data_IF_339049445977
#
_entry.id   IF_339049445977
#
_cell.length_a   1.000
_cell.length_b   1.000
_cell.length_c   1.000
_cell.angle_alpha   90.00
_cell.angle_beta   90.00
_cell.angle_gamma   90.00
#
_symmetry.space_group_name_H-M   'P 1'
#
loop_
_entity.id
_entity.type
_entity.pdbx_description
1 polymer ?
#
# COMPACT_ATOMS: atom_id res chain seq x y z
N UNK A 1 -5.02 -2.21 20.61
CA UNK A 1 -4.51 -3.41 20.98
C UNK A 1 -5.95 -4.62 21.19
N UNK A 2 -5.75 -4.02 22.32
CA UNK A 2 -7.31 -5.19 22.63
C UNK A 2 -8.29 -5.68 21.29
N UNK A 3 -8.91 -5.06 20.30
CA UNK A 3 -9.26 -5.35 19.47
C UNK A 3 -8.07 -6.26 17.94
N UNK A 4 -7.41 -6.14 18.44
CA UNK A 4 -6.94 -6.30 17.06
C UNK A 4 -6.89 -7.78 16.82
N UNK A 5 -6.50 -8.69 17.50
CA UNK A 5 -7.23 -9.99 17.35
C UNK A 5 -8.04 -10.49 17.17
N UNK A 6 -9.73 -9.91 17.09
CA UNK A 6 -10.63 -10.09 17.00
C UNK A 6 -10.59 -9.57 14.98
N UNK A 7 -10.55 -8.12 14.98
CA UNK A 7 -10.26 -7.70 13.87
C UNK A 7 -9.68 -9.15 12.86
N UNK A 8 -8.46 -9.50 13.25
CA UNK A 8 -7.73 -9.84 12.22
C UNK A 8 -8.69 -11.52 11.81
N UNK A 9 -8.70 -12.40 13.23
CA UNK A 9 -9.92 -13.14 13.03
C UNK A 9 -10.83 -12.99 12.14
N UNK A 10 -11.54 -11.94 12.17
CA UNK A 10 -12.82 -11.14 11.46
C UNK A 10 -12.68 -10.98 9.97
N UNK A 11 -11.33 -10.83 9.86
CA UNK A 11 -10.67 -10.29 8.41
C UNK A 11 -10.47 -11.82 7.65
N UNK A 12 -10.05 -13.31 8.00
CA UNK A 12 -9.79 -14.33 7.84
C UNK A 12 -11.25 -14.71 7.83
N UNK A 13 -12.27 -14.95 8.62
CA UNK A 13 -13.49 -15.79 8.44
C UNK A 13 -14.56 -14.50 7.21
N UNK A 14 -13.88 -13.79 6.63
CA UNK A 14 -14.34 -13.07 5.44
C UNK A 14 -13.99 -13.40 4.08
N UNK A 15 -12.80 -13.98 4.38
CA UNK A 15 -12.19 -14.58 3.25
C UNK A 15 -11.15 -13.29 2.62
N UNK A 16 -10.59 -12.74 3.64
CA UNK A 16 -9.39 -11.84 3.07
C UNK A 16 -8.30 -12.65 3.01
N UNK A 17 -7.60 -12.29 1.69
CA UNK A 17 -6.31 -13.06 1.17
C UNK A 17 -5.21 -12.68 2.41
N UNK A 18 -5.26 -10.99 2.31
CA UNK A 18 -4.13 -10.10 2.94
C UNK A 18 -4.33 -9.46 4.11
N UNK A 19 -3.90 -9.68 5.13
CA UNK A 19 -4.45 -7.94 6.24
C UNK A 19 -2.86 -7.15 6.03
N UNK A 20 -2.75 -6.22 5.22
CA UNK A 20 -1.71 -5.50 5.68
C UNK A 20 -1.88 -4.24 6.70
N UNK A 21 -0.83 -4.30 7.29
CA UNK A 21 -0.22 -3.30 8.54
C UNK A 21 0.32 -2.46 8.27
N UNK A 22 -0.02 -1.08 8.96
CA UNK A 22 0.53 -0.13 8.00
C UNK A 22 1.54 0.57 9.12
N UNK A 23 2.88 1.09 9.17
CA UNK A 23 4.45 1.37 9.70
C UNK A 23 3.71 2.93 9.87
N UNK A 24 3.18 3.13 10.94
CA UNK A 24 3.25 4.80 11.00
C UNK A 24 3.56 4.82 12.05
N UNK A 25 4.55 6.36 12.34
CA UNK A 25 5.46 5.77 13.44
C UNK A 25 5.03 6.83 14.29
N UNK A 26 5.13 6.44 15.83
CA UNK A 26 4.46 7.15 17.18
C UNK A 26 2.82 6.53 17.18
N UNK A 27 2.86 6.08 16.49
CA UNK A 27 1.61 4.97 16.37
C UNK A 27 1.99 3.66 17.12
N UNK A 28 0.90 2.23 16.81
CA UNK A 28 1.54 0.90 17.20
C UNK A 28 2.20 0.69 16.38
N UNK A 29 3.14 -0.26 16.98
CA UNK A 29 4.39 -0.78 16.32
C UNK A 29 3.80 -2.03 15.33
N UNK A 30 4.34 -2.14 13.68
CA UNK A 30 4.19 -2.98 12.91
C UNK A 30 3.63 -4.16 12.87
N UNK A 31 5.31 -4.90 13.45
CA UNK A 31 5.72 -6.00 13.30
C UNK A 31 5.12 -6.89 14.78
N UNK A 32 4.91 -5.94 15.97
CA UNK A 32 3.97 -6.51 17.04
C UNK A 32 2.66 -6.61 16.44
N UNK A 33 1.78 -5.89 15.44
CA UNK A 33 0.58 -6.16 15.18
C UNK A 33 0.53 -6.92 14.23
N UNK A 34 1.74 -7.57 13.25
CA UNK A 34 1.73 -8.48 12.45
C UNK A 34 1.99 -9.87 13.13
N UNK A 35 2.77 -9.82 13.89
CA UNK A 35 3.04 -11.12 15.05
C UNK A 35 1.54 -11.12 15.25
N UNK A 36 0.87 -10.29 16.31
CA UNK A 36 -0.52 -11.13 16.58
C UNK A 36 -1.19 -11.15 15.89
N UNK A 37 -1.27 -10.70 14.56
CA UNK A 37 -2.38 -11.49 14.21
C UNK A 37 -1.50 -12.81 12.94
N UNK A 38 -0.59 -13.15 13.22
CA UNK A 38 -0.25 -14.14 12.91
C UNK A 38 0.28 -15.16 13.57
N UNK A 39 -0.79 -15.21 15.04
CA UNK A 39 -0.81 -15.99 16.13
C UNK A 39 -2.07 -16.77 16.57
N UNK A 40 -2.89 -15.06 15.58
CA UNK A 40 -4.32 -15.58 15.62
C UNK A 40 -5.18 -16.10 14.83
N UNK A 41 -4.62 -16.22 13.35
CA UNK A 41 -5.26 -16.65 12.25
C UNK A 41 -4.30 -17.86 11.12
N UNK A 42 -4.55 -18.56 11.20
CA UNK A 42 -4.08 -19.81 10.08
C UNK A 42 -3.58 -19.83 8.99
N UNK A 43 -5.03 -18.75 8.12
CA UNK A 43 -4.64 -18.88 6.43
C UNK A 43 -4.43 -17.19 6.20
N UNK A 44 -5.04 -16.66 7.18
CA UNK A 44 -4.48 -14.97 6.87
C UNK A 44 -3.33 -14.99 6.23
N UNK A 45 -2.86 -14.19 5.13
CA UNK A 45 -1.70 -13.62 4.56
C UNK A 45 -1.12 -12.16 5.87
N UNK A 46 -0.14 -12.17 6.11
CA UNK A 46 -0.12 -11.06 7.32
C UNK A 46 1.18 -9.91 5.82
N UNK A 47 0.69 -8.78 5.84
CA UNK A 47 1.28 -7.87 5.00
C UNK A 47 1.94 -6.84 6.20
N UNK A 48 2.77 -6.11 5.71
CA UNK A 48 3.63 -4.64 6.44
C UNK A 48 3.76 -3.73 5.55
N UNK A 49 3.49 -2.49 5.39
CA UNK A 49 3.28 -1.73 4.41
C UNK A 49 3.37 -0.25 5.31
N UNK A 50 4.51 0.69 5.05
CA UNK A 50 5.57 0.36 4.33
C UNK A 50 6.58 0.12 5.00
N UNK A 51 7.98 -0.59 5.30
CA UNK A 51 9.11 -0.70 5.89
C UNK A 51 10.10 0.51 4.99
N UNK A 52 10.85 1.07 5.58
CA UNK A 52 11.80 1.51 4.88
C UNK A 52 13.42 1.34 5.43
N UNK A 53 14.12 1.86 4.58
CA UNK A 53 15.83 1.78 4.76
C UNK A 53 16.46 2.68 5.53
N UNK A 54 15.71 3.79 6.28
CA UNK A 54 16.06 5.22 6.67
C UNK A 54 16.51 4.76 8.30
N UNK A 55 15.48 4.49 9.11
CA UNK A 55 15.10 4.31 10.33
C UNK A 55 15.76 2.66 10.59
N UNK A 56 15.70 1.80 9.73
CA UNK A 56 15.50 0.24 9.85
C UNK A 56 16.27 -0.24 8.74
N UNK A 57 17.48 -0.35 9.70
CA UNK A 57 18.61 -1.49 8.55
C UNK A 57 17.75 -2.36 7.70
N UNK A 58 18.01 -2.52 6.67
CA UNK A 58 17.60 -3.67 5.68
C UNK A 58 17.90 -5.11 6.09
N UNK A 59 19.13 -5.17 6.48
CA UNK A 59 19.68 -6.62 7.41
C UNK A 59 18.28 -6.87 8.50
N UNK A 60 18.09 -5.66 9.40
CA UNK A 60 17.11 -6.09 10.59
C UNK A 60 15.80 -6.34 10.17
N UNK A 61 15.52 -5.69 9.11
CA UNK A 61 14.15 -5.25 8.18
C UNK A 61 14.02 -7.19 7.34
N UNK A 62 15.28 -7.77 6.80
CA UNK A 62 15.07 -9.01 6.65
C UNK A 62 14.70 -9.75 7.53
N UNK A 63 15.67 -9.95 8.90
CA UNK A 63 15.95 -10.37 10.48
C UNK A 63 14.15 -10.90 10.78
N UNK A 64 13.65 -9.60 10.50
CA UNK A 64 12.63 -9.76 11.28
C UNK A 64 10.79 -10.55 10.44
N UNK A 65 11.23 -9.87 9.57
CA UNK A 65 10.19 -10.99 8.11
C UNK A 65 10.76 -12.34 8.29
N UNK A 66 11.94 -12.58 7.97
CA UNK A 66 12.60 -14.12 7.93
C UNK A 66 11.53 -14.75 9.77
N UNK A 67 11.75 -14.11 10.79
CA UNK A 67 11.33 -14.78 12.15
C UNK A 67 9.85 -14.61 11.42
N UNK A 68 9.33 -13.74 11.62
CA UNK A 68 7.85 -13.92 10.97
C UNK A 68 7.31 -15.09 9.95
N UNK A 69 8.12 -15.11 9.30
CA UNK A 69 7.65 -15.78 7.73
C UNK A 69 7.86 -17.13 8.80
N UNK A 70 8.88 -17.61 9.64
CA UNK A 70 9.00 -19.03 10.60
C UNK A 70 7.73 -19.19 11.06
N UNK A 71 7.15 -17.85 12.16
CA UNK A 71 6.19 -17.94 12.88
C UNK A 71 4.69 -18.16 12.41
N UNK A 72 4.59 -17.30 10.84
CA UNK A 72 3.48 -17.54 10.15
C UNK A 72 3.42 -18.82 8.89
N UNK A 73 4.45 -19.87 9.09
CA UNK A 73 4.32 -20.67 8.30
C UNK A 73 4.78 -20.14 6.38
N UNK A 74 5.69 -19.08 6.40
CA UNK A 74 5.40 -18.64 5.41
C UNK A 74 4.60 -17.24 4.88
N UNK A 75 3.12 -16.50 5.68
CA UNK A 75 2.05 -16.23 5.47
C UNK A 75 2.39 -14.43 5.28
N UNK A 76 3.93 -14.79 5.41
CA UNK A 76 4.02 -12.88 6.18
C UNK A 76 4.78 -12.35 4.40
N UNK A 77 4.65 -11.14 4.54
CA UNK A 77 5.38 -10.27 2.94
C UNK A 77 5.53 -8.69 3.66
N UNK A 78 6.06 -8.35 2.90
CA UNK A 78 6.27 -6.45 3.13
C UNK A 78 6.20 -5.97 2.51
N UNK A 79 5.61 -4.90 1.90
CA UNK A 79 6.14 -3.63 1.31
C UNK A 79 7.23 -2.64 1.72
N UNK A 80 8.53 -2.31 1.15
CA UNK A 80 8.97 -1.39 1.11
C UNK A 80 8.70 -0.04 0.35
N UNK A 81 8.92 1.32 1.14
CA UNK A 81 8.61 2.49 0.47
C UNK A 81 9.48 3.74 1.01
N UNK A 82 9.64 4.71 0.73
CA UNK A 82 9.84 6.06 1.23
C UNK A 82 9.36 6.44 2.89
N UNK A 83 8.07 5.75 3.39
CA UNK A 83 7.85 5.91 4.54
C UNK A 83 6.72 7.49 4.91
N UNK A 84 6.18 7.44 5.84
CA UNK A 84 5.32 8.03 6.21
C UNK A 84 6.04 9.50 7.04
N UNK A 85 5.36 9.69 7.87
CA UNK A 85 5.15 11.35 8.25
C UNK A 85 6.63 10.46 9.68
N UNK A 86 6.51 11.59 10.92
CA UNK A 86 7.52 11.36 11.67
C UNK A 86 8.92 11.24 11.55
N UNK A 87 9.41 11.39 10.17
CA UNK A 87 10.96 11.56 10.11
C UNK A 87 12.02 12.32 10.95
N UNK A 88 11.18 13.66 11.06
CA UNK A 88 11.86 15.03 11.20
C UNK A 88 12.07 14.92 12.56
N UNK A 89 10.69 14.33 13.34
CA UNK A 89 10.83 13.93 15.02
C UNK A 89 11.92 13.09 15.69
N UNK A 90 12.52 12.32 14.35
CA UNK A 90 13.60 11.17 14.63
C UNK A 90 14.76 11.63 14.42
N UNK A 91 15.18 12.38 13.86
CA UNK A 91 15.68 13.16 13.25
C UNK A 91 16.96 12.75 12.07
N UNK A 92 15.86 12.06 11.56
CA UNK A 92 16.17 11.13 10.25
C UNK A 92 15.87 11.92 8.95
N UNK A 93 16.95 12.05 8.09
CA UNK A 93 16.60 12.12 6.78
C UNK A 93 16.59 11.41 6.03
N UNK A 94 15.44 11.46 4.76
CA UNK A 94 15.39 10.43 3.91
C UNK A 94 15.91 11.51 2.74
N UNK A 95 16.83 10.55 2.00
CA UNK A 95 17.72 11.07 0.92
C UNK A 95 17.61 10.09 -0.43
N UNK A 96 17.70 10.40 -1.81
CA UNK A 96 17.96 9.03 -2.74
C UNK A 96 16.71 8.38 -2.70
N UNK A 97 15.34 8.66 -2.12
CA UNK A 97 14.96 7.68 -2.33
C UNK A 97 14.74 6.09 -2.85
N UNK A 98 15.00 6.29 -4.05
CA UNK A 98 14.79 4.97 -5.38
C UNK A 98 15.94 4.39 -5.45
N UNK A 99 17.32 4.81 -4.98
CA UNK A 99 18.62 4.16 -4.38
C UNK A 99 18.34 3.75 -3.09
N UNK A 100 17.94 4.27 -2.36
CA UNK A 100 17.66 3.34 -0.84
C UNK A 100 16.89 2.20 -1.20
N UNK A 101 15.41 2.02 -1.46
CA UNK A 101 15.11 1.02 -1.98
C UNK A 101 15.47 -0.12 -2.82
N UNK A 102 16.36 -0.04 -3.91
CA UNK A 102 17.07 -0.96 -4.81
C UNK A 102 18.11 -1.28 -4.29
N UNK A 103 18.66 -0.52 -2.89
CA UNK A 103 20.41 -1.39 -2.21
C UNK A 103 19.38 -2.10 -1.20
N UNK A 104 18.38 -1.85 -0.41
CA UNK A 104 17.52 -2.44 0.10
C UNK A 104 16.75 -3.55 -0.22
N UNK A 105 16.84 -3.92 -1.49
CA UNK A 105 15.58 -4.66 -2.19
C UNK A 105 16.64 -5.88 -2.19
N UNK A 106 18.64 -5.34 -2.72
CA UNK A 106 19.45 -6.16 -3.13
C UNK A 106 20.35 -6.62 -1.33
N UNK A 107 19.59 -6.11 -0.54
CA UNK A 107 19.98 -6.52 0.55
C UNK A 107 18.89 -8.07 1.02
N UNK A 108 17.60 -7.56 1.17
CA UNK A 108 16.73 -8.14 1.73
C UNK A 108 16.40 -9.79 1.38
N UNK A 109 16.60 -9.30 -0.19
CA UNK A 109 16.37 -10.64 -0.86
C UNK A 109 16.93 -11.55 -0.54
N UNK A 110 18.25 -11.48 -1.08
CA UNK A 110 19.54 -12.68 -1.02
C UNK A 110 19.54 -12.94 -0.02
N UNK A 111 19.24 -12.50 1.63
CA UNK A 111 19.82 -12.66 2.71
C UNK A 111 18.35 -13.63 3.31
N UNK A 112 16.67 -13.38 2.49
CA UNK A 112 15.69 -14.22 2.99
C UNK A 112 16.11 -15.78 2.58
N UNK A 113 16.95 -15.21 1.46
CA UNK A 113 17.31 -16.88 0.87
C UNK A 113 18.59 -17.72 1.31
N UNK A 114 18.79 -17.35 2.22
CA UNK A 114 20.06 -17.81 3.34
C UNK A 114 21.35 -17.50 2.79
N UNK A 115 21.77 -16.28 1.63
CA UNK A 115 22.79 -15.79 1.11
C UNK A 115 23.78 -14.79 1.86
N UNK A 116 24.75 -14.93 1.62
CA UNK A 116 25.61 -13.75 2.27
C UNK A 116 25.51 -12.51 1.69
N UNK A 117 25.51 -11.56 2.03
CA UNK A 117 25.27 -10.19 1.44
C UNK A 117 26.90 -9.44 1.61
N UNK A 118 27.44 -8.74 0.69
CA UNK A 118 28.24 -7.09 0.66
C UNK A 118 27.55 -6.39 -0.14
N UNK A 119 27.39 -5.36 0.07
CA UNK A 119 26.82 -4.13 -0.87
C UNK A 119 27.39 -3.25 -0.15
N UNK A 120 28.20 -2.25 -0.87
CA UNK A 120 28.84 -0.74 -0.35
C UNK A 120 28.20 0.15 -0.98
N UNK A 121 26.59 0.74 -0.48
CA UNK A 121 26.16 1.34 -1.50
C UNK A 121 26.04 2.68 -0.95
N UNK A 122 25.66 3.25 -1.69
CA UNK A 122 24.99 5.02 -1.17
C UNK A 122 24.59 5.67 -0.10
N UNK A 123 23.51 4.86 0.67
CA UNK A 123 22.35 5.10 1.65
C UNK A 123 22.63 3.86 2.44
N UNK A 124 22.40 2.87 2.24
CA UNK A 124 22.64 1.65 2.80
C UNK A 124 23.86 0.44 2.54
N UNK A 125 24.29 0.17 3.36
CA UNK A 125 25.57 -0.78 3.29
C UNK A 125 25.01 -1.94 3.65
N UNK A 126 26.16 -3.53 3.58
CA UNK A 126 25.95 -4.22 4.31
C UNK A 126 27.01 -5.48 3.68
N UNK A 127 27.83 -5.60 4.82
CA UNK A 127 28.86 -6.53 4.89
C UNK A 127 29.39 -7.77 5.70
N UNK A 128 29.28 -8.96 4.58
CA UNK A 128 29.38 -10.27 4.46
C UNK A 128 28.29 -10.60 5.62
N UNK A 129 26.96 -9.68 5.46
CA UNK A 129 25.52 -10.30 6.48
C UNK A 129 24.80 -10.93 5.88
N UNK A 130 24.45 -11.92 6.56
CA UNK A 130 23.62 -13.58 6.40
C UNK A 130 22.57 -13.33 7.65
N UNK A 131 21.54 -14.16 7.57
CA UNK A 131 20.89 -14.52 8.51
C UNK A 131 21.36 -15.93 9.06
N UNK A 132 21.35 -16.16 10.40
CA UNK A 132 21.35 -17.24 11.31
C UNK A 132 19.88 -18.15 10.94
N UNK A 133 18.80 -18.32 10.25
CA UNK A 133 17.79 -18.68 10.22
C UNK A 133 17.95 -19.21 8.84
N UNK A 134 16.92 -20.40 8.98
CA UNK A 134 16.42 -21.06 7.20
C UNK A 134 15.92 -20.10 6.44
N UNK A 135 15.90 -20.39 5.32
CA UNK A 135 15.41 -19.59 4.42
C UNK A 135 13.61 -19.20 4.31
N UNK A 136 13.99 -18.20 4.26
CA UNK A 136 12.30 -17.60 4.17
C UNK A 136 11.20 -17.90 3.21
N UNK A 137 11.03 -19.31 3.10
CA UNK A 137 9.94 -19.35 1.78
C UNK A 137 8.72 -18.89 1.84
N UNK A 138 7.98 -18.28 1.09
CA UNK A 138 6.45 -18.15 1.46
C UNK A 138 6.87 -16.79 1.31
N UNK A 139 7.33 -15.50 1.38
CA UNK A 139 7.79 -14.56 1.68
C UNK A 139 7.78 -13.72 0.00
N UNK A 140 7.26 -12.39 0.40
CA UNK A 140 7.14 -11.42 -0.98
C UNK A 140 7.43 -10.30 -0.34
N UNK A 141 8.67 -9.63 -1.25
CA UNK A 141 8.77 -8.05 -1.27
C UNK A 141 8.24 -7.21 -1.75
N UNK A 142 7.80 -6.34 -1.95
CA UNK A 142 6.71 -5.87 -2.37
C UNK A 142 7.48 -4.25 -2.36
N UNK A 143 7.38 -3.48 -3.25
CA UNK A 143 7.67 -1.96 -3.17
C UNK A 143 6.60 -1.17 -3.47
N UNK A 144 5.91 0.02 -2.50
CA UNK A 144 4.78 0.63 -2.56
C UNK A 144 5.95 1.96 -3.00
N UNK A 145 4.99 2.70 -3.80
CA UNK A 145 5.42 3.80 -4.34
C UNK A 145 4.62 4.73 -5.19
N UNK A 146 4.82 6.22 -5.59
CA UNK A 146 4.27 7.28 -6.17
C UNK A 146 4.96 7.30 -6.92
N UNK A 147 6.64 7.55 -7.36
CA UNK A 147 7.83 7.90 -7.40
C UNK A 147 7.93 7.21 -8.68
N UNK A 148 7.97 7.43 -9.71
CA UNK A 148 7.95 6.62 -11.42
C UNK A 148 9.47 6.03 -11.61
N UNK A 149 10.37 6.91 -10.95
CA UNK A 149 12.17 6.64 -11.03
C UNK A 149 12.08 5.37 -9.85
N UNK A 150 11.71 5.45 -9.04
CA UNK A 150 11.27 4.14 -7.96
C UNK A 150 10.41 2.69 -8.52
N UNK A 151 9.30 3.23 -9.06
CA UNK A 151 8.45 2.36 -9.39
C UNK A 151 9.55 1.34 -11.01
N UNK A 152 10.01 2.29 -11.77
CA UNK A 152 10.50 1.33 -12.77
C UNK A 152 11.76 0.49 -12.04
N UNK A 153 12.82 1.43 -11.13
CA UNK A 153 13.88 0.62 -10.60
C UNK A 153 13.60 -1.11 -9.67
N UNK A 154 12.45 -0.39 -9.02
CA UNK A 154 11.74 -1.84 -7.92
C UNK A 154 11.46 -2.78 -9.24
N UNK A 155 10.61 -2.81 -10.22
CA UNK A 155 10.45 -3.78 -11.10
C UNK A 155 11.31 -4.20 -11.70
N UNK A 156 12.72 -4.31 -11.58
CA UNK A 156 13.52 -5.43 -11.56
C UNK A 156 13.95 -6.20 -10.52
N UNK A 157 13.44 -5.81 -9.89
CA UNK A 157 13.87 -6.53 -8.14
C UNK A 157 12.71 -6.87 -7.53
N UNK A 158 11.77 -6.33 -6.72
CA UNK A 158 10.58 -7.23 -6.29
C UNK A 158 9.64 -7.91 -6.83
N UNK A 159 9.12 -8.53 -6.09
CA UNK A 159 8.10 -9.64 -6.25
C UNK A 159 6.88 -9.00 -6.78
N UNK A 160 6.58 -8.13 -5.90
CA UNK A 160 5.46 -7.34 -6.23
C UNK A 160 5.12 -5.64 -6.09
N UNK A 161 4.67 -4.70 -6.76
CA UNK A 161 4.43 -3.26 -6.72
C UNK A 161 2.41 -2.78 -6.31
N UNK A 162 2.56 -2.63 -5.04
CA UNK A 162 1.58 -1.58 -4.67
C UNK A 162 1.36 -0.48 -5.52
N UNK A 163 0.27 -0.68 -6.58
CA UNK A 163 0.06 1.11 -7.40
C UNK A 163 -0.54 1.45 -6.12
N UNK A 164 -0.48 2.95 -5.87
CA UNK A 164 -0.76 3.45 -4.05
C UNK A 164 -1.75 4.59 -4.62
N UNK A 165 -2.91 4.70 -4.33
CA UNK A 165 -3.66 6.08 -4.40
C UNK A 165 -4.15 6.59 -6.00
N UNK A 166 -3.96 5.92 -6.56
CA UNK A 166 -4.96 6.04 -8.46
C UNK A 166 -6.04 4.69 -8.26
N UNK A 167 -7.60 5.55 -8.45
CA UNK A 167 -8.59 5.21 -8.16
C UNK A 167 -9.15 4.87 -9.81
N UNK A 168 -8.27 5.69 -10.35
CA UNK A 168 -9.20 5.21 -11.70
C UNK A 168 -8.12 5.08 -12.92
N UNK A 169 -8.81 4.00 -13.71
CA UNK A 169 -7.93 3.13 -14.94
C UNK A 169 -7.26 3.95 -15.63
N UNK A 170 -7.43 4.99 -16.18
CA UNK A 170 -6.18 5.53 -16.69
C UNK A 170 -4.83 5.79 -15.91
N UNK A 171 -4.88 6.47 -14.78
CA UNK A 171 -3.86 6.84 -13.89
C UNK A 171 -3.12 5.43 -13.81
N UNK A 172 -3.99 4.35 -13.63
CA UNK A 172 -2.98 2.77 -13.13
C UNK A 172 -2.54 2.44 -14.56
N UNK A 173 -3.28 2.64 -15.69
CA UNK A 173 -2.55 2.21 -17.03
C UNK A 173 -1.44 2.71 -17.27
N UNK A 174 -0.90 4.26 -16.63
CA UNK A 174 -0.07 5.29 -17.13
C UNK A 174 1.29 4.45 -16.18
N UNK A 175 0.58 4.03 -14.65
CA UNK A 175 1.94 3.28 -14.07
C UNK A 175 2.14 1.66 -14.56
N UNK A 176 1.62 1.29 -14.44
CA UNK A 176 1.49 -0.02 -15.41
C UNK A 176 2.89 0.01 -16.60
N UNK A 177 2.72 0.97 -17.06
CA UNK A 177 3.89 1.37 -18.21
C UNK A 177 4.76 1.90 -17.88
N UNK A 178 5.05 2.51 -16.79
CA UNK A 178 6.43 2.53 -16.12
C UNK A 178 7.01 1.00 -15.61
N UNK A 179 5.79 0.56 -15.33
CA UNK A 179 6.63 -0.99 -14.22
C UNK A 179 6.87 -1.98 -15.86
N UNK A 180 6.16 -1.95 -16.53
CA UNK A 180 6.55 -2.87 -17.85
C UNK A 180 7.81 -2.13 -18.21
N UNK A 181 8.16 -0.87 -18.65
CA UNK A 181 9.73 -0.31 -18.92
C UNK A 181 10.37 -0.96 -17.69
N UNK A 182 10.03 -0.49 -16.66
CA UNK A 182 11.29 -1.45 -15.50
C UNK A 182 11.77 -2.65 -15.41
N UNK A 183 10.71 -3.38 -15.48
CA UNK A 183 10.92 -5.06 -15.92
C UNK A 183 11.73 -5.40 -17.38
N UNK A 184 11.22 -4.65 -18.56
CA UNK A 184 11.58 -5.33 -19.22
C UNK A 184 13.23 -4.74 -19.56
N UNK A 185 13.32 -3.46 -19.21
CA UNK A 185 14.82 -3.12 -18.98
C UNK A 185 15.91 -4.02 -18.18
N UNK A 186 15.27 -4.55 -17.05
CA UNK A 186 15.74 -5.97 -15.86
C UNK A 186 15.59 -7.47 -16.70
N UNK A 187 15.14 -7.61 -18.46
CA UNK A 187 14.52 -8.37 -18.53
C UNK A 187 14.07 -9.54 -17.64
N UNK A 188 13.01 -8.93 -17.38
CA UNK A 188 11.51 -9.35 -16.36
C UNK A 188 10.26 -9.26 -17.68
N UNK A 189 9.45 -9.71 -17.24
CA UNK A 189 8.32 -9.81 -18.01
C UNK A 189 7.49 -9.01 -16.88
N UNK A 190 6.42 -8.60 -17.30
CA UNK A 190 5.45 -7.74 -16.58
C UNK A 190 4.68 -8.86 -15.82
N UNK A 191 4.46 -9.87 -16.17
CA UNK A 191 3.90 -10.89 -15.81
C UNK A 191 4.76 -12.02 -14.56
N UNK A 192 5.96 -11.98 -14.44
CA UNK A 192 6.73 -12.23 -13.43
C UNK A 192 6.45 -11.17 -12.10
N UNK A 193 5.76 -9.91 -12.06
CA UNK A 193 5.56 -9.32 -10.85
C UNK A 193 3.52 -9.64 -10.59
N UNK A 194 3.94 -9.05 -9.40
CA UNK A 194 2.41 -9.31 -8.57
C UNK A 194 2.23 -7.32 -8.85
N UNK A 195 1.20 -7.54 -9.35
CA UNK A 195 0.41 -5.94 -9.32
C UNK A 195 -0.52 -5.69 -8.67
N UNK A 196 -0.65 -4.63 -7.61
CA UNK A 196 -1.93 -4.48 -6.33
C UNK A 196 -2.33 -3.31 -6.66
N UNK A 197 -3.51 -3.08 -7.14
CA UNK A 197 -4.21 -1.52 -6.80
C UNK A 197 -4.55 -1.33 -5.29
N UNK A 198 -4.01 -0.19 -5.05
CA UNK A 198 -4.46 -0.03 -3.33
C UNK A 198 -4.81 1.36 -3.42
N UNK A 199 -6.29 1.17 -2.79
CA UNK A 199 -6.79 3.02 -3.08
C UNK A 199 -7.63 2.60 -1.49
N UNK A 200 -7.83 4.23 -1.25
CA UNK A 200 -8.53 4.49 0.23
C UNK A 200 -9.75 4.54 -0.39
N UNK A 201 -10.50 3.73 0.04
CA UNK A 201 -11.89 3.03 0.20
C UNK A 201 -12.80 3.79 1.57
N UNK A 202 -14.23 3.85 1.03
CA UNK A 202 -15.14 4.39 1.65
C UNK A 202 -16.31 4.11 1.34
N UNK A 203 -17.07 3.36 2.16
CA UNK A 203 -18.55 2.33 1.69
C UNK A 203 -19.60 2.56 2.49
N UNK A 204 -20.82 3.33 1.95
CA UNK A 204 -21.85 3.78 2.76
C UNK A 204 -22.98 3.74 1.68
N UNK A 205 -24.45 3.26 2.45
CA UNK A 205 -25.59 3.72 1.44
C UNK A 205 -26.15 4.78 1.06
N UNK A 206 -25.15 5.55 1.84
CA UNK A 206 -25.30 7.35 1.12
C UNK A 206 -24.14 7.62 0.59
N UNK A 207 -24.09 7.59 -0.70
CA UNK A 207 -22.61 8.24 -1.69
C UNK A 207 -22.38 9.00 -0.65
N UNK A 208 -22.65 9.93 -0.22
CA UNK A 208 -22.66 11.42 -0.02
C UNK A 208 -22.05 11.33 1.41
N UNK A 209 -22.43 10.61 2.07
CA UNK A 209 -21.77 10.36 3.81
C UNK A 209 -19.91 9.68 3.56
N UNK A 210 -20.04 8.33 2.28
CA UNK A 210 -18.81 7.79 1.63
C UNK A 210 -18.02 8.52 0.89
N UNK A 211 -18.31 9.84 0.55
CA UNK A 211 -17.55 10.88 -0.10
C UNK A 211 -16.64 11.70 1.20
N UNK A 212 -17.64 11.87 1.82
CA UNK A 212 -17.23 13.30 3.02
C UNK A 212 -16.25 12.35 3.86
N UNK A 213 -16.36 10.74 4.37
CA UNK A 213 -15.56 9.82 5.32
C UNK A 213 -14.12 9.79 4.17
N UNK A 214 -14.18 10.04 2.79
CA UNK A 214 -12.84 9.97 2.20
C UNK A 214 -11.70 11.48 2.35
N UNK A 215 -12.44 12.58 2.82
CA UNK A 215 -11.81 13.97 2.52
C UNK A 215 -10.73 14.19 3.37
N UNK A 216 -10.65 13.51 4.88
CA UNK A 216 -9.54 13.53 5.21
C UNK A 216 -8.54 13.08 5.20
N UNK A 217 -8.54 11.74 4.54
CA UNK A 217 -7.27 10.95 3.71
C UNK A 217 -6.86 11.65 2.68
N UNK A 218 -7.63 12.22 1.53
CA UNK A 218 -7.05 13.65 0.59
C UNK A 218 -6.48 14.42 1.32
N UNK A 219 -7.01 15.37 1.83
CA UNK A 219 -5.99 16.41 2.23
C UNK A 219 -5.13 15.64 2.97
N UNK A 220 -4.33 14.61 3.76
CA UNK A 220 -3.80 13.84 4.24
C UNK A 220 -2.36 13.26 3.13
N UNK A 221 -2.76 13.48 2.02
CA UNK A 221 -2.25 12.75 0.75
C UNK A 221 -1.80 13.89 -0.07
N UNK A 222 -2.12 15.29 0.05
CA UNK A 222 -2.11 16.46 -0.74
C UNK A 222 -0.59 17.01 0.25
N UNK A 223 -0.96 16.95 1.59
CA UNK A 223 -0.02 17.54 2.84
C UNK A 223 1.18 16.83 2.78
N UNK A 224 1.36 15.28 2.56
CA UNK A 224 2.16 14.10 2.60
C UNK A 224 2.65 14.28 0.97
N UNK A 225 2.81 14.87 -0.26
CA UNK A 225 3.21 15.16 -1.00
C UNK A 225 3.39 16.47 -1.43
N UNK A 226 3.26 17.64 -0.53
CA UNK A 226 3.73 18.76 -0.78
C UNK A 226 5.37 18.90 -0.92
N UNK A 227 6.44 19.82 -1.81
CA UNK A 227 5.66 20.60 -1.99
C UNK A 227 5.27 19.85 -3.52
N UNK A 228 5.56 18.83 -4.10
CA UNK A 228 5.49 17.76 -5.68
C UNK A 228 4.00 17.61 -5.66
N UNK A 229 3.64 18.71 -6.70
CA UNK A 229 2.04 18.50 -7.42
C UNK A 229 1.60 17.53 -8.75
N UNK A 230 2.85 17.11 -9.33
CA UNK A 230 2.95 16.32 -10.21
C UNK A 230 2.21 15.34 -10.56
N UNK A 231 1.52 14.72 -9.48
CA UNK A 231 0.22 14.03 -9.10
C UNK A 231 -0.68 14.23 -9.34
N UNK A 232 -1.52 15.38 -9.01
CA UNK A 232 -2.79 16.48 -9.23
C UNK A 232 -2.67 16.93 -10.73
N UNK A 233 -1.55 17.54 -10.93
CA UNK A 233 -1.54 18.34 -12.31
C UNK A 233 -1.62 17.03 -13.62
N UNK A 234 -1.17 15.44 -13.24
CA UNK A 234 -1.19 14.77 -13.92
C UNK A 234 -2.82 14.36 -14.14
N UNK A 235 -3.24 14.70 -13.18
CA UNK A 235 -4.87 14.45 -12.99
C UNK A 235 -5.98 15.47 -13.40
N UNK A 236 -5.02 16.50 -13.89
CA UNK A 236 -5.79 17.80 -14.70
C UNK A 236 -7.07 18.28 -13.50
N UNK A 237 -5.88 18.38 -11.93
CA UNK A 237 -6.65 18.87 -11.10
C UNK A 237 -5.88 20.13 -10.18
N UNK A 238 -6.42 20.93 -9.56
CA UNK A 238 -5.73 22.17 -9.11
C UNK A 238 -6.34 22.33 -7.34
N UNK A 239 -5.12 22.36 -6.85
CA UNK A 239 -5.37 22.39 -4.90
C UNK A 239 -6.19 23.89 -5.21
N UNK A 240 -7.00 23.62 -4.38
CA UNK A 240 -8.00 24.87 -3.56
C UNK A 240 -6.69 25.56 -2.95
N UNK A 241 -6.18 27.43 -3.21
CA UNK A 241 -5.53 27.91 -2.63
C UNK A 241 -5.83 28.38 -1.20
N UNK A 242 -7.17 28.03 -0.60
CA UNK A 242 -7.50 28.04 0.68
C UNK A 242 -6.54 26.88 1.57
N UNK A 243 -7.04 25.75 0.83
CA UNK A 243 -6.10 24.26 1.25
C UNK A 243 -4.68 24.49 0.79
N UNK A 244 -4.70 24.63 0.25
CA UNK A 244 -2.98 25.07 -0.20
C UNK A 244 -2.43 25.70 0.67
N UNK A 245 -3.08 27.17 1.44
CA UNK A 245 -1.96 27.47 1.95
C UNK A 245 -2.38 27.31 3.35
N UNK A 246 -3.06 25.99 3.75
CA UNK A 246 -2.97 25.33 4.91
C UNK A 246 -1.88 23.92 5.18
N UNK A 247 -1.47 23.56 4.03
CA UNK A 247 -1.06 22.35 3.16
C UNK A 247 0.12 23.06 3.77
N UNK A 248 0.72 24.04 3.28
CA UNK A 248 2.05 24.66 3.06
C UNK A 248 2.67 25.15 4.25
N UNK A 249 1.65 25.36 5.68
CA UNK A 249 2.27 25.17 6.88
C UNK A 249 2.95 24.36 6.96
N UNK A 250 2.73 23.18 6.69
CA UNK A 250 3.17 21.57 7.35
C UNK A 250 2.47 21.78 8.61
N UNK A 251 1.79 22.27 9.10
CA UNK A 251 1.12 22.05 10.42
C UNK A 251 0.15 20.68 10.17
N UNK A 252 0.58 19.60 10.30
CA UNK A 252 -0.47 18.28 10.69
C UNK A 252 -1.77 18.70 11.43
N UNK A 253 -2.23 19.07 11.97
CA UNK A 253 -3.08 18.98 12.99
C UNK A 253 -4.06 20.38 12.70
N UNK A 254 -3.53 20.90 11.56
CA UNK A 254 -4.12 22.16 10.80
C UNK A 254 -5.29 21.51 9.61
N UNK A 255 -4.85 19.97 9.42
CA UNK A 255 -5.85 19.31 8.55
C UNK A 255 -7.33 19.26 8.48
N UNK A 256 -7.29 18.85 10.07
CA UNK A 256 -8.89 18.26 10.78
C UNK A 256 -9.83 19.19 10.18
N UNK A 257 -9.32 20.59 10.56
CA UNK A 257 -10.30 21.34 10.38
C UNK A 257 -10.87 21.76 9.31
N UNK A 258 -10.02 21.51 8.05
CA UNK A 258 -10.26 21.94 6.32
C UNK A 258 -10.60 21.23 5.12
N UNK A 259 -10.86 19.51 6.10
CA UNK A 259 -11.07 18.52 4.97
C UNK A 259 -12.66 19.19 4.19
N UNK A 260 -13.22 20.00 4.52
CA UNK A 260 -14.37 20.61 4.09
C UNK A 260 -13.82 20.98 2.65
N UNK A 261 -12.56 22.07 2.38
CA UNK A 261 -12.02 22.14 1.61
C UNK A 261 -11.55 21.69 0.24
N UNK A 262 -11.33 20.19 0.52
CA UNK A 262 -11.32 19.17 -0.42
C UNK A 262 -12.36 19.21 -1.04
N UNK A 263 -12.22 19.38 -3.12
CA UNK A 263 -13.41 18.53 -3.70
C UNK A 263 -13.67 17.62 -3.79
N UNK A 264 -14.90 17.29 -4.29
CA UNK A 264 -15.31 15.62 -4.47
C UNK A 264 -14.84 15.36 -5.73
N UNK A 265 -14.31 15.96 -6.57
CA UNK A 265 -13.10 15.62 -7.47
C UNK A 265 -11.87 14.95 -7.68
N UNK A 266 -11.65 15.33 -5.83
CA UNK A 266 -10.48 14.99 -5.63
C UNK A 266 -10.83 13.85 -4.94
N UNK A 267 -11.89 13.11 -4.45
CA UNK A 267 -12.13 11.97 -3.61
C UNK A 267 -12.66 11.09 -5.06
N UNK A 268 -13.45 11.93 -6.07
CA UNK A 268 -13.31 10.65 -7.43
C UNK A 268 -11.75 10.37 -7.81
N UNK A 269 -11.40 11.31 -7.94
CA UNK A 269 -9.65 10.67 -8.68
C UNK A 269 -9.16 9.96 -7.65
N UNK A 270 -8.99 9.68 -6.23
CA UNK A 270 -7.83 9.66 -5.83
C UNK A 270 -8.81 8.31 -4.35
N UNK A 271 -9.75 8.17 -4.33
CA UNK A 271 -10.40 6.96 -3.67
C UNK A 271 -11.59 6.88 -4.19
N UNK A 272 -12.08 5.16 -3.75
CA UNK A 272 -12.95 4.24 -4.11
C UNK A 272 -14.42 4.64 -2.66
N UNK A 273 -15.21 6.01 -2.80
CA UNK A 273 -16.10 6.28 -2.06
C UNK A 273 -17.16 6.40 -2.98
N UNK A 274 -18.38 5.69 -2.08
CA UNK A 274 -19.86 5.29 -2.66
C UNK A 274 -20.55 4.29 -2.01
N UNK A 275 -21.52 3.75 -2.93
CA UNK A 275 -22.32 2.42 -2.57
C UNK A 275 -21.74 1.18 -2.90
N UNK A 276 -22.01 0.43 -2.20
CA UNK A 276 -21.51 -1.03 -2.59
C UNK A 276 -21.04 -1.12 -3.77
N UNK A 277 -22.52 -0.84 -4.85
CA UNK A 277 -22.54 -0.83 -6.04
C UNK A 277 -21.24 0.09 -6.44
N UNK A 278 -21.78 0.96 -6.57
CA UNK A 278 -20.36 2.21 -7.35
C UNK A 278 -18.98 1.64 -7.02
N UNK A 279 -18.45 1.34 -5.71
CA UNK A 279 -17.41 0.82 -5.74
C UNK A 279 -17.03 -0.28 -6.26
N UNK A 280 -17.71 -1.23 -6.28
CA UNK A 280 -17.48 -2.47 -7.42
C UNK A 280 -17.00 -2.13 -8.56
N UNK A 281 -18.06 -1.36 -9.00
CA UNK A 281 -17.93 -1.21 -10.61
C UNK A 281 -16.62 -0.13 -10.57
N UNK A 282 -16.22 0.53 -9.88
CA UNK A 282 -14.72 1.18 -10.16
C UNK A 282 -13.29 0.59 -10.23
N UNK A 283 -14.16 -0.45 -9.40
CA UNK A 283 -13.04 -2.14 -9.36
C UNK A 283 -12.50 -2.53 -9.92
N UNK A 284 -13.94 -2.63 -10.67
CA UNK A 284 -13.91 -3.56 -12.29
C UNK A 284 -13.34 -3.67 -13.13
N UNK A 285 -14.03 -2.04 -13.31
CA UNK A 285 -12.93 -0.92 -14.54
C UNK A 285 -11.71 -0.88 -14.45
N UNK A 286 -11.14 -0.61 -13.55
CA UNK A 286 -9.49 -0.93 -12.92
C UNK A 286 -8.90 -2.20 -13.55
N UNK A 287 -9.39 -3.46 -13.21
CA UNK A 287 -8.91 -4.64 -13.27
C UNK A 287 -8.81 -5.32 -14.10
N UNK A 288 -10.52 -4.70 -15.28
CA UNK A 288 -10.74 -5.04 -16.70
C UNK A 288 -10.08 -4.44 -17.19
N UNK A 289 -9.72 -2.71 -17.66
CA UNK A 289 -8.84 -2.45 -18.46
C UNK A 289 -7.13 -2.43 -18.17
N UNK A 290 -6.97 -2.99 -17.47
CA UNK A 290 -5.29 -3.16 -16.86
C UNK A 290 -4.77 -4.70 -16.39
N UNK A 291 -3.58 -4.92 -16.22
CA UNK A 291 -3.07 -6.26 -15.81
C UNK A 291 -2.87 -6.64 -14.42
N UNK A 292 -3.61 -5.65 -13.73
CA UNK A 292 -3.61 -5.61 -11.77
C UNK A 292 -4.67 -6.72 -11.65
N UNK A 293 -4.18 -7.73 -10.81
CA UNK A 293 -4.81 -9.01 -10.22
C UNK A 293 -5.04 -8.76 -9.09
N UNK A 294 -4.83 -7.87 -8.17
CA UNK A 294 -4.62 -7.73 -6.53
C UNK A 294 -5.58 -6.58 -6.39
N UNK A 295 -6.38 -6.25 -5.69
CA UNK A 295 -6.93 -4.77 -4.89
C UNK A 295 -7.29 -4.84 -3.37
N UNK A 296 -5.79 -3.66 -3.18
CA UNK A 296 -6.34 -3.45 -1.70
C UNK A 296 -6.95 -2.26 -1.51
N UNK A 297 -7.78 -2.74 -0.57
CA UNK A 297 -8.72 -1.45 0.15
C UNK A 297 -8.14 -0.98 1.10
N UNK A 298 -7.55 0.02 1.15
CA UNK A 298 -7.80 0.77 2.72
C UNK A 298 -8.71 1.17 3.24
N UNK A 299 -9.33 0.61 4.06
CA UNK A 299 -10.62 0.70 4.93
C UNK A 299 -10.59 1.89 5.45
N UNK A 300 -11.90 2.79 5.17
CA UNK A 300 -12.28 4.31 5.79
C UNK A 300 -13.89 4.16 6.58
N UNK A 301 -13.79 3.85 7.94
CA UNK A 301 -15.20 3.82 8.50
C UNK A 301 -15.61 5.47 8.20
N UNK A 302 -16.80 5.12 7.72
CA UNK A 302 -17.97 6.53 7.64
C UNK A 302 -17.69 7.28 8.89
N UNK A 303 -18.61 8.61 8.91
CA UNK A 303 -18.75 8.90 9.88
C UNK A 303 -19.97 8.32 10.83
N UNK A 304 -19.67 7.98 12.08
CA UNK A 304 -20.55 7.34 12.83
C UNK A 304 -20.42 5.97 12.67
N UNK A 305 -19.72 5.13 11.51
CA UNK A 305 -19.12 3.86 11.51
C UNK A 305 -18.40 3.20 12.07
N UNK A 306 -18.58 1.95 12.99
CA UNK A 306 -17.45 1.01 13.67
C UNK A 306 -16.34 0.60 12.28
N UNK A 307 -15.33 0.79 12.64
CA UNK A 307 -13.68 0.13 11.36
C UNK A 307 -14.86 -2.01 10.62
N UNK A 308 -14.69 -1.99 11.95
CA UNK A 308 -15.18 -3.56 11.44
C UNK A 308 -16.27 -3.75 10.85
N UNK A 309 -17.38 -3.12 10.83
CA UNK A 309 -18.87 -2.56 10.27
C UNK A 309 -18.46 -2.39 8.59
N UNK A 310 -17.28 -1.48 8.50
CA UNK A 310 -17.10 -1.05 7.06
C UNK A 310 -16.01 -2.01 6.68
N UNK A 311 -15.11 -2.69 7.08
CA UNK A 311 -14.73 -4.07 6.65
C UNK A 311 -15.30 -5.12 6.52
N UNK A 312 -16.21 -5.60 7.11
CA UNK A 312 -17.37 -6.46 6.72
C UNK A 312 -18.25 -6.13 5.45
N UNK A 313 -18.25 -5.17 5.98
CA UNK A 313 -19.40 -3.68 4.46
C UNK A 313 -18.75 -4.49 3.28
N UNK A 314 -17.59 -4.08 3.01
CA UNK A 314 -16.46 -4.48 1.96
C UNK A 314 -16.62 -5.75 1.66
N UNK A 315 -15.89 -6.50 2.38
CA UNK A 315 -16.09 -8.18 2.34
C UNK A 315 -17.23 -8.61 2.19
N UNK A 316 -18.41 -8.63 2.38
CA UNK A 316 -19.61 -9.31 2.29
C UNK A 316 -20.63 -8.30 1.17
N UNK A 317 -20.58 -7.52 0.77
CA UNK A 317 -21.04 -6.94 -0.24
C UNK A 317 -20.64 -5.76 -1.56
N UNK A 318 -19.27 -5.51 -0.83
CA UNK A 318 -18.22 -5.45 -2.68
C UNK A 318 -17.98 -6.39 -3.35
N UNK A 319 -17.02 -6.79 -2.32
CA UNK A 319 -15.83 -8.09 -2.98
C UNK A 319 -16.55 -9.22 -4.13
N UNK A 320 -18.22 -9.28 -3.42
CA UNK A 320 -18.96 -10.60 -4.34
C UNK A 320 -19.38 -10.09 -5.72
N UNK A 321 -19.94 -8.34 -5.63
CA UNK A 321 -20.12 -7.85 -6.94
C UNK A 321 -18.93 -7.85 -7.73
N UNK A 322 -17.63 -7.56 -7.05
CA UNK A 322 -16.96 -7.99 -8.44
C UNK A 322 -16.54 -8.89 -8.40
N UNK A 323 -16.67 -10.12 -7.90
CA UNK A 323 -16.67 -11.16 -8.66
C UNK A 323 -17.65 -11.56 -9.54
N UNK A 324 -18.79 -11.47 -9.24
CA UNK A 324 -20.32 -11.56 -10.18
C UNK A 324 -19.89 -10.56 -11.30
N UNK A 325 -19.48 -9.55 -11.46
CA UNK A 325 -19.33 -9.04 -12.38
C UNK A 325 -18.41 -9.35 -13.50
N UNK A 326 -16.81 -9.64 -13.27
CA UNK A 326 -16.16 -10.11 -13.90
C UNK A 326 -16.33 -11.53 -14.04
N UNK A 327 -16.88 -12.47 -13.46
CA UNK A 327 -17.64 -13.86 -14.09
C UNK A 327 -18.29 -13.14 -14.94
N UNK A 328 -19.53 -12.57 -15.56
CA UNK A 328 -20.27 -11.76 -16.49
C UNK A 328 -19.31 -11.46 -18.06
N UNK A 329 -18.52 -10.50 -17.39
CA UNK A 329 -17.70 -10.37 -18.74
C UNK A 329 -16.73 -11.28 -19.21
N UNK A 330 -16.71 -12.94 -18.71
CA UNK A 330 -16.07 -13.76 -19.55
C UNK A 330 -16.60 -14.63 -20.49
N UNK A 331 -17.42 -14.60 -19.20
CA UNK A 331 -19.18 -15.35 -20.19
C UNK A 331 -19.41 -14.41 -21.40
N UNK A 332 -19.57 -13.24 -21.80
CA UNK A 332 -20.22 -12.77 -23.00
C UNK A 332 -19.24 -12.48 -24.40
N UNK A 333 -17.56 -13.00 -24.17
CA UNK A 333 -17.27 -13.32 -25.03
C UNK A 333 -16.78 -14.70 -25.76
N UNK A 334 -17.62 -15.63 -25.19
CA UNK A 334 -18.21 -16.72 -25.98
C UNK A 334 -19.18 -17.14 -27.36
#
# INVERSE_FOLDING_TARGET
MAQWPALAQQCEDLGVDTLWHSNERFYRQMWIRMTVSAMVTERLRIGGAVVEPYAEHPALIAQALATLAELSHGRAEVALGAGGSGFPMMGVRRSRTAVAITEALRIIGPMLRGESVTLDGEVVSAYAARLHLPPATGTSLWVATRGERTLEMAAGLADGLIIATYAVEDDVKRVVGIVERGASAAGRRLSDLRLMSRVDTCVHDDPAIAVEGCRAMVAKLLWASYPDRRFVEQAELAVPPDLEAVIATRDYDALENVTHLVPDEFVDRFCWAGTPAQVAARVVSVVTATPVREVGFWILAAPGQALSEAVAKVATEVVPRIGQALRASTQGVT
#
